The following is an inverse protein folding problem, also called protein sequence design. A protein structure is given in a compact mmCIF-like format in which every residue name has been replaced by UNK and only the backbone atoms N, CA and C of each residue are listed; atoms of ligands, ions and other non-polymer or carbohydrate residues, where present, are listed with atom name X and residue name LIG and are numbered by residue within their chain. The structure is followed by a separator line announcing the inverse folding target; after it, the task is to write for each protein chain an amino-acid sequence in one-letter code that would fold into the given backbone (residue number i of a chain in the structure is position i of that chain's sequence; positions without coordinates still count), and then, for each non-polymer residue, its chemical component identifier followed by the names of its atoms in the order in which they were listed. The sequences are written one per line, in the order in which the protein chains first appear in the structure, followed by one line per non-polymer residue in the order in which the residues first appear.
data_IF_948154854670
#
_entry.id   IF_948154854670
#
_cell.length_a   1.000
_cell.length_b   1.000
_cell.length_c   1.000
_cell.angle_alpha   90.00
_cell.angle_beta   90.00
_cell.angle_gamma   90.00
#
_symmetry.space_group_name_H-M   'P 1'
#
loop_
_entity.id
_entity.type
_entity.pdbx_description
1 polymer ?
#
# COMPACT_ATOMS: atom_id res chain seq x y z
N UNK A 1 -19.38 -7.87 -22.50
CA UNK A 1 -18.05 -7.60 -21.04
C UNK A 1 -18.65 -7.11 -20.17
N UNK A 2 -18.94 -7.67 -18.81
CA UNK A 2 -19.30 -7.32 -18.17
C UNK A 2 -18.08 -6.54 -17.14
N UNK A 3 -18.16 -5.11 -16.81
CA UNK A 3 -17.35 -4.75 -16.08
C UNK A 3 -18.13 -5.77 -14.57
N UNK A 4 -17.35 -6.42 -13.83
CA UNK A 4 -17.47 -7.26 -12.78
C UNK A 4 -17.54 -6.11 -11.68
N UNK A 5 -18.75 -5.52 -10.99
CA UNK A 5 -18.44 -4.48 -9.72
C UNK A 5 -17.74 -5.34 -8.64
N UNK A 6 -16.73 -5.29 -8.17
CA UNK A 6 -15.95 -5.07 -7.68
C UNK A 6 -16.85 -5.02 -6.12
N UNK A 7 -17.68 -5.42 -5.43
CA UNK A 7 -18.56 -4.93 -4.22
C UNK A 7 -17.41 -4.62 -2.96
N UNK A 8 -16.66 -3.64 -2.96
CA UNK A 8 -16.08 -2.56 -2.23
C UNK A 8 -17.10 -2.45 -1.00
N UNK A 9 -16.81 -3.07 0.37
CA UNK A 9 -17.29 -1.79 1.29
C UNK A 9 -17.47 -1.14 1.12
N UNK A 10 -18.65 0.21 1.72
CA UNK A 10 -18.65 1.48 1.28
C UNK A 10 -17.36 2.34 1.91
N UNK A 11 -17.12 3.11 1.44
CA UNK A 11 -16.20 3.74 1.78
C UNK A 11 -16.22 4.95 3.21
N UNK A 12 -14.99 4.66 3.95
CA UNK A 12 -15.09 4.96 5.37
C UNK A 12 -15.25 6.29 5.44
N UNK A 13 -16.37 6.89 5.38
CA UNK A 13 -16.57 8.55 5.95
C UNK A 13 -15.56 9.12 5.82
N UNK A 14 -15.03 10.36 5.45
CA UNK A 14 -13.67 11.29 5.74
C UNK A 14 -12.35 10.58 5.31
N UNK A 15 -12.27 9.40 4.83
CA UNK A 15 -11.24 8.76 4.43
C UNK A 15 -10.16 9.56 3.82
N UNK A 16 -10.78 10.12 2.59
CA UNK A 16 -9.94 10.64 1.67
C UNK A 16 -9.36 12.02 2.34
N UNK A 17 -9.95 12.83 2.82
CA UNK A 17 -9.84 13.95 3.76
C UNK A 17 -8.88 13.73 4.52
N UNK A 18 -9.05 12.56 5.61
CA UNK A 18 -8.31 12.34 6.45
C UNK A 18 -6.50 12.15 5.97
N UNK A 19 -6.76 11.44 4.92
CA UNK A 19 -5.92 11.09 4.07
C UNK A 19 -4.62 12.49 3.30
N UNK A 20 -5.57 13.41 2.51
CA UNK A 20 -4.74 14.28 2.33
C UNK A 20 -4.48 15.04 3.43
N UNK A 21 -5.00 15.56 4.61
CA UNK A 21 -4.68 16.05 5.89
C UNK A 21 -3.54 15.35 6.27
N UNK A 22 -3.32 14.34 6.26
CA UNK A 22 -2.05 13.82 6.75
C UNK A 22 -1.12 13.62 6.06
N UNK A 23 -1.10 13.94 4.08
CA UNK A 23 -0.27 13.98 3.31
C UNK A 23 0.57 15.35 3.26
N UNK A 24 -0.30 16.10 4.22
CA UNK A 24 -0.16 17.70 3.57
C UNK A 24 0.68 17.77 4.85
N UNK A 25 0.22 17.40 6.10
CA UNK A 25 0.88 17.42 7.74
C UNK A 25 2.27 16.96 7.08
N UNK A 26 2.71 15.74 6.57
CA UNK A 26 3.81 14.94 6.55
C UNK A 26 4.92 16.08 5.50
N UNK A 27 4.48 16.28 4.73
CA UNK A 27 5.04 17.61 3.39
C UNK A 27 5.67 18.69 4.13
N UNK A 28 4.88 18.82 5.12
CA UNK A 28 5.41 20.41 5.59
C UNK A 28 6.19 20.21 6.54
N UNK A 29 5.64 19.15 7.53
CA UNK A 29 6.99 18.99 8.73
C UNK A 29 8.22 17.91 7.92
N UNK A 30 8.38 17.65 7.16
CA UNK A 30 9.84 17.05 6.22
C UNK A 30 10.00 18.25 5.71
N UNK A 31 9.69 19.15 5.23
CA UNK A 31 9.68 20.49 4.35
C UNK A 31 10.79 21.37 5.51
N UNK A 32 9.88 21.71 6.78
CA UNK A 32 10.45 22.44 7.69
C UNK A 32 11.82 21.93 8.23
N UNK A 33 11.93 20.79 8.52
CA UNK A 33 12.84 20.18 9.05
C UNK A 33 14.19 20.26 8.25
N UNK A 34 14.08 20.04 6.59
CA UNK A 34 14.87 20.08 5.59
C UNK A 34 15.36 21.35 5.56
N UNK A 35 13.91 22.92 5.77
CA UNK A 35 14.76 24.20 5.40
C UNK A 35 15.65 24.34 6.73
N UNK A 36 15.51 23.52 8.27
CA UNK A 36 16.36 23.90 9.27
C UNK A 36 17.80 23.29 9.20
N UNK A 37 17.77 22.07 8.64
CA UNK A 37 18.97 21.25 8.30
C UNK A 37 20.23 22.04 7.19
N UNK A 38 19.64 22.35 6.24
CA UNK A 38 20.12 23.04 5.05
C UNK A 38 19.53 24.50 4.53
N UNK A 39 19.82 25.36 5.09
CA UNK A 39 18.87 26.31 4.91
C UNK A 39 19.18 27.21 3.75
N UNK A 40 18.63 27.12 2.76
CA UNK A 40 18.86 27.90 1.37
C UNK A 40 18.61 26.99 0.30
N UNK A 41 18.84 25.29 0.80
CA UNK A 41 19.33 24.52 -0.30
C UNK A 41 17.87 24.10 -0.76
N UNK A 42 17.09 23.73 -1.15
CA UNK A 42 16.00 23.02 -2.24
C UNK A 42 16.43 21.82 -2.74
N UNK A 43 15.09 21.07 -1.23
CA UNK A 43 15.49 19.85 -1.44
C UNK A 43 15.03 18.77 -3.06
N UNK A 44 15.92 17.95 -3.63
CA UNK A 44 15.02 17.46 -4.31
C UNK A 44 14.27 16.12 -3.58
N UNK A 45 12.35 16.63 -4.10
CA UNK A 45 11.52 15.42 -3.53
C UNK A 45 11.58 14.00 -4.31
N UNK A 46 10.98 13.01 -3.56
CA UNK A 46 10.60 11.67 -4.21
C UNK A 46 9.27 11.28 -3.25
N UNK A 47 8.31 11.02 -3.97
CA UNK A 47 6.70 11.13 -2.88
C UNK A 47 6.05 9.59 -3.57
N UNK A 48 5.39 8.67 -2.91
CA UNK A 48 5.20 7.59 -2.90
C UNK A 48 3.67 7.14 -2.08
N UNK A 49 2.85 7.13 -3.01
CA UNK A 49 1.17 6.68 -2.23
C UNK A 49 1.09 4.92 -2.92
N UNK A 50 1.53 4.50 -1.04
CA UNK A 50 1.10 2.63 -1.34
C UNK A 50 -0.09 2.32 -1.08
N UNK A 51 -0.78 1.47 -1.64
CA UNK A 51 -2.18 0.89 -0.93
C UNK A 51 -1.55 -0.17 0.21
N UNK A 52 -2.29 -0.29 1.40
CA UNK A 52 -2.08 -1.36 2.46
C UNK A 52 -3.13 -2.61 2.69
N UNK A 53 -3.46 -3.73 2.72
CA UNK A 53 -4.09 -4.49 3.22
C UNK A 53 -4.09 -5.06 4.44
N UNK A 54 -4.72 -5.37 4.99
CA UNK A 54 -4.94 -6.41 6.56
C UNK A 54 -5.57 -7.74 5.93
N UNK A 55 -5.44 -9.03 6.84
CA UNK A 55 -5.63 -9.97 6.25
C UNK A 55 -7.19 -10.01 6.26
N UNK A 56 -8.22 -9.61 7.14
CA UNK A 56 -9.57 -9.24 6.99
C UNK A 56 -10.14 -8.29 6.00
N UNK A 57 -9.18 -7.94 4.73
CA UNK A 57 -9.48 -7.46 3.76
C UNK A 57 -9.67 -5.94 3.61
N UNK A 58 -9.10 -4.95 5.05
CA UNK A 58 -9.32 -3.63 4.96
C UNK A 58 -8.06 -3.07 4.03
N UNK A 59 -8.69 -2.16 3.05
CA UNK A 59 -7.80 -1.33 2.44
C UNK A 59 -7.65 -0.08 3.08
N UNK A 60 -6.09 0.36 2.80
CA UNK A 60 -6.29 1.61 3.20
C UNK A 60 -4.59 2.23 2.45
N UNK A 61 -4.65 3.56 2.43
CA UNK A 61 -3.54 4.05 1.79
C UNK A 61 -2.57 4.60 2.99
N UNK A 62 -1.13 4.73 2.20
CA UNK A 62 0.04 5.25 3.20
C UNK A 62 0.76 5.94 2.19
N UNK A 63 1.15 7.22 2.41
CA UNK A 63 1.85 8.10 1.50
C UNK A 63 3.54 8.15 2.66
N UNK A 64 4.41 8.26 1.82
CA UNK A 64 5.91 8.23 2.18
C UNK A 64 6.39 9.40 1.25
N UNK A 65 7.67 9.81 1.81
CA UNK A 65 8.54 10.96 1.44
C UNK A 65 9.42 11.08 1.41
N UNK A 66 10.60 11.69 0.79
CA UNK A 66 11.75 11.31 0.78
C UNK A 66 12.62 12.98 -0.16
N UNK A 67 13.35 13.81 1.00
CA UNK A 67 14.08 14.88 0.80
C UNK A 67 15.61 14.44 0.25
N UNK A 68 15.98 14.44 -0.40
CA UNK A 68 17.01 14.51 -0.91
C UNK A 68 17.72 15.90 -1.00
N UNK A 69 19.16 16.36 0.08
CA UNK A 69 20.05 17.53 0.03
C UNK A 69 21.34 16.81 0.04
N UNK A 70 21.73 17.45 -0.93
CA UNK A 70 23.04 17.48 -2.01
C UNK A 70 24.17 18.36 -0.76
N UNK A 71 25.30 17.53 -0.72
CA UNK A 71 26.77 18.46 -0.39
C UNK A 71 26.45 18.47 1.31
N UNK A 72 25.32 18.17 2.28
CA UNK A 72 25.32 18.38 3.60
C UNK A 72 25.94 17.64 4.07
N UNK A 73 26.91 18.24 5.05
CA UNK A 73 27.73 16.59 6.08
C UNK A 73 26.70 15.74 7.39
N UNK A 74 27.25 14.69 6.86
CA UNK A 74 26.62 13.94 7.93
C UNK A 74 25.83 13.71 9.19
N UNK A 75 27.42 14.59 9.81
CA UNK A 75 27.41 14.21 11.26
C UNK A 75 26.77 15.71 11.86
N UNK A 76 26.98 16.66 11.08
CA UNK A 76 25.99 18.14 11.74
C UNK A 76 24.54 18.07 11.59
N UNK A 77 24.14 17.62 10.83
CA UNK A 77 22.89 17.13 10.30
C UNK A 77 22.01 16.54 10.94
N UNK A 78 22.67 15.41 11.47
CA UNK A 78 21.85 14.52 12.01
C UNK A 78 21.27 14.67 13.47
N UNK A 79 22.16 15.71 13.99
CA UNK A 79 22.01 16.43 15.24
C UNK A 79 21.19 17.53 14.75
N UNK A 80 21.12 18.70 14.05
CA UNK A 80 20.24 19.39 13.87
C UNK A 80 18.85 19.05 13.03
N UNK A 81 18.96 17.95 12.62
CA UNK A 81 17.16 17.13 12.72
C UNK A 81 16.64 17.07 13.50
N UNK A 82 17.63 16.03 14.88
CA UNK A 82 17.43 15.66 15.86
C UNK A 82 16.31 17.03 16.44
N UNK A 83 17.04 17.97 16.61
CA UNK A 83 16.50 19.34 17.37
C UNK A 83 15.77 19.98 16.62
N UNK A 84 15.52 19.84 15.47
CA UNK A 84 14.15 20.49 14.67
C UNK A 84 12.96 19.43 15.15
N UNK A 85 13.13 17.99 14.88
CA UNK A 85 12.22 17.38 15.25
C UNK A 85 11.72 17.35 16.75
N UNK A 86 12.44 17.37 17.46
CA UNK A 86 12.00 17.16 18.41
C UNK A 86 11.42 18.69 19.00
N UNK A 87 11.84 19.88 19.03
CA UNK A 87 11.12 20.79 18.90
C UNK A 87 9.80 21.09 18.01
N UNK A 88 9.70 20.35 17.28
CA UNK A 88 8.45 20.01 16.56
C UNK A 88 7.59 18.95 17.11
N UNK A 89 7.60 18.37 18.49
CA UNK A 89 7.26 17.82 19.26
C UNK A 89 7.41 15.77 18.67
N UNK A 90 8.25 15.89 17.74
CA UNK A 90 8.61 13.97 17.40
C UNK A 90 9.42 13.66 19.00
N UNK A 91 9.05 12.62 18.74
CA UNK A 91 9.93 11.43 19.61
C UNK A 91 11.33 11.08 18.62
N UNK A 92 12.11 11.42 19.12
CA UNK A 92 13.71 11.17 18.32
C UNK A 92 14.35 10.03 19.02
N UNK A 93 15.47 8.97 17.98
CA UNK A 93 16.29 8.46 18.47
C UNK A 93 17.15 8.02 17.90
N UNK A 94 18.26 8.63 18.05
CA UNK A 94 19.61 8.58 17.22
C UNK A 94 20.06 7.07 17.53
N UNK A 95 20.93 6.93 16.63
CA UNK A 95 21.48 6.04 16.57
C UNK A 95 22.58 5.48 15.69
N UNK A 96 23.48 4.68 15.40
CA UNK A 96 24.63 3.92 14.36
C UNK A 96 24.20 3.30 13.00
N UNK A 97 24.70 3.28 12.32
CA UNK A 97 24.21 1.88 11.13
C UNK A 97 25.20 1.27 11.31
N UNK A 98 24.70 -0.14 10.75
CA UNK A 98 26.07 -1.42 10.31
C UNK A 98 27.41 -0.77 9.92
N UNK A 99 27.29 0.52 9.38
CA UNK A 99 28.58 1.32 8.61
C UNK A 99 29.00 2.23 9.51
N UNK A 100 28.43 2.63 10.93
CA UNK A 100 28.69 3.36 11.98
C UNK A 100 28.17 4.78 11.20
N UNK A 101 27.77 5.06 10.61
CA UNK A 101 26.98 6.35 10.26
C UNK A 101 25.82 6.58 10.87
N UNK A 102 25.81 7.86 11.26
CA UNK A 102 24.60 8.39 12.32
C UNK A 102 23.36 8.15 11.31
N UNK A 103 22.19 7.60 11.85
CA UNK A 103 21.11 7.84 11.47
C UNK A 103 20.34 8.35 12.44
N UNK A 104 18.85 8.98 12.34
CA UNK A 104 18.17 9.47 13.25
C UNK A 104 16.43 8.76 12.92
N UNK A 105 16.11 7.45 13.74
CA UNK A 105 14.24 7.81 13.55
C UNK A 105 13.71 8.86 14.29
N UNK A 106 12.59 9.28 14.12
CA UNK A 106 11.27 10.03 14.74
C UNK A 106 9.82 9.38 14.79
N UNK A 107 9.02 9.79 15.30
CA UNK A 107 7.68 9.23 15.41
C UNK A 107 6.95 10.38 15.88
N UNK A 108 5.65 10.67 15.74
CA UNK A 108 4.19 11.23 16.15
C UNK A 108 3.45 10.97 15.63
N UNK A 109 2.63 10.43 16.52
CA UNK A 109 0.48 10.43 16.35
C UNK A 109 0.90 9.49 14.74
N UNK A 110 1.85 8.09 15.17
CA UNK A 110 1.68 7.33 13.93
C UNK A 110 2.18 7.37 12.94
N UNK A 111 2.59 8.68 12.70
CA UNK A 111 4.15 9.29 11.51
C UNK A 111 5.18 8.68 12.08
N UNK A 112 5.61 8.24 11.20
CA UNK A 112 7.42 8.02 11.43
C UNK A 112 8.08 8.85 10.45
N UNK A 113 9.23 9.33 10.82
CA UNK A 113 10.43 9.66 9.92
C UNK A 113 11.67 9.30 10.08
N UNK A 114 12.46 9.19 9.33
CA UNK A 114 14.14 9.77 9.76
C UNK A 114 15.05 10.07 8.88
N UNK A 115 16.35 10.58 9.07
CA UNK A 115 17.31 11.23 8.76
C UNK A 115 18.46 9.97 8.54
N UNK A 116 18.91 10.36 7.31
CA UNK A 116 20.40 9.48 7.41
C UNK A 116 21.35 9.52 5.84
N UNK A 117 22.12 9.19 5.68
CA UNK A 117 23.33 8.73 4.53
C UNK A 117 22.20 7.85 3.60
N UNK A 118 22.25 9.10 2.80
CA UNK A 118 21.98 7.94 1.02
C UNK A 118 23.33 8.52 -0.11
N UNK A 119 24.41 7.58 -0.17
CA UNK A 119 25.49 7.73 -1.01
C UNK A 119 26.47 8.65 -0.39
N UNK A 120 26.20 9.88 -1.33
CA UNK A 120 26.63 11.78 -0.78
C UNK A 120 25.82 12.55 -0.69
N UNK A 121 24.76 12.06 -0.17
CA UNK A 121 23.47 12.67 -0.23
C UNK A 121 22.44 12.46 1.24
N UNK A 122 22.25 13.71 1.95
CA UNK A 122 21.30 13.30 3.38
C UNK A 122 20.40 13.07 2.91
N UNK A 123 19.48 12.08 3.05
CA UNK A 123 17.93 11.35 2.86
C UNK A 123 17.75 12.25 4.53
N UNK A 124 16.14 13.11 4.21
CA UNK A 124 15.22 12.81 5.28
C UNK A 124 13.95 12.43 4.94
N UNK A 125 13.26 11.52 5.29
CA UNK A 125 12.31 10.72 4.75
C UNK A 125 11.30 10.63 6.02
N UNK A 126 10.06 10.09 5.44
CA UNK A 126 9.01 9.72 6.15
C UNK A 126 7.63 9.33 5.57
N UNK A 127 6.87 8.73 6.34
CA UNK A 127 5.72 8.35 6.13
C UNK A 127 4.59 8.13 7.00
N UNK A 128 3.33 8.84 6.55
CA UNK A 128 2.10 8.76 7.39
C UNK A 128 1.52 7.46 7.88
N UNK A 129 0.46 7.48 9.19
CA UNK A 129 0.19 6.43 9.21
C UNK A 129 -0.99 6.14 8.19
N UNK A 130 -1.12 4.70 8.27
CA UNK A 130 -2.00 4.11 7.32
C UNK A 130 -3.46 4.81 7.29
N UNK A 131 -4.39 5.27 6.39
CA UNK A 131 -5.54 5.79 6.60
C UNK A 131 -6.27 4.56 6.01
N UNK A 132 -7.23 3.96 6.51
CA UNK A 132 -7.98 3.07 6.07
C UNK A 132 -9.16 3.37 5.21
N UNK A 133 -9.19 3.05 3.82
CA UNK A 133 -10.39 3.57 3.08
C UNK A 133 -11.57 2.84 2.94
N UNK A 134 -11.51 1.63 3.13
CA UNK A 134 -12.08 0.91 3.40
C UNK A 134 -12.14 -0.53 4.58
N UNK A 135 -12.93 -1.17 5.33
CA UNK A 135 -13.11 -1.43 6.62
C UNK A 135 -13.27 -2.82 6.22
N UNK A 136 -13.45 -3.37 5.23
CA UNK A 136 -13.45 -4.92 5.13
C UNK A 136 -13.81 -5.03 4.11
N UNK A 137 -12.97 -6.47 3.05
CA UNK A 137 -13.49 -6.37 1.98
C UNK A 137 -15.08 -7.46 1.74
N UNK A 138 -15.52 -7.51 0.89
CA UNK A 138 -16.51 -8.27 0.33
C UNK A 138 -16.44 -9.39 -0.76
N UNK A 139 -16.67 -9.99 -0.52
CA UNK A 139 -16.05 -10.96 -1.76
C UNK A 139 -17.51 -10.57 -2.82
N UNK A 140 -17.18 -10.70 -3.67
CA UNK A 140 -18.55 -10.14 -4.82
C UNK A 140 -19.18 -11.49 -4.96
N UNK A 141 -20.67 -11.35 -5.22
CA UNK A 141 -21.43 -12.66 -5.42
C UNK A 141 -21.09 -13.34 -6.56
N UNK A 142 -21.56 -14.92 -6.06
CA UNK A 142 -20.86 -15.84 -7.69
C UNK A 142 -21.59 -15.47 -8.54
N UNK A 143 -20.20 -15.04 -10.03
CA UNK A 143 -20.83 -15.13 -11.27
C UNK A 143 -21.39 -15.89 -11.73
N UNK A 144 -21.67 -17.59 -11.61
CA UNK A 144 -22.39 -18.33 -12.16
C UNK A 144 -22.79 -19.20 -10.43
N UNK A 145 -24.41 -19.52 -10.50
CA UNK A 145 -24.91 -20.57 -9.56
C UNK A 145 -25.49 -21.61 -10.96
N UNK A 146 -25.94 -22.51 -10.15
CA UNK A 146 -26.36 -23.77 -10.95
C UNK A 146 -27.68 -23.28 -11.81
N UNK A 147 -28.34 -22.59 -10.84
CA UNK A 147 -29.70 -21.47 -11.79
C UNK A 147 -29.27 -21.24 -13.07
N UNK A 148 -28.15 -20.12 -12.85
CA UNK A 148 -27.58 -19.18 -13.93
C UNK A 148 -26.64 -19.96 -15.04
N UNK A 149 -26.57 -21.06 -15.08
CA UNK A 149 -25.57 -21.93 -15.75
C UNK A 149 -26.11 -21.36 -17.08
N UNK A 150 -24.98 -21.04 -18.09
CA UNK A 150 -25.34 -21.68 -19.73
C UNK A 150 -25.90 -22.80 -19.94
N UNK A 151 -26.91 -23.21 -20.90
CA UNK A 151 -26.76 -24.59 -21.60
C UNK A 151 -25.15 -25.06 -22.06
N UNK A 152 -24.74 -26.27 -21.98
CA UNK A 152 -23.64 -26.78 -22.04
C UNK A 152 -22.46 -26.45 -21.24
N UNK A 153 -22.86 -25.53 -20.44
CA UNK A 153 -21.62 -25.34 -19.19
C UNK A 153 -22.05 -25.81 -17.87
N UNK A 154 -20.96 -26.12 -17.52
CA UNK A 154 -20.67 -26.33 -15.36
C UNK A 154 -20.01 -25.56 -14.69
N UNK A 155 -20.03 -25.02 -13.64
CA UNK A 155 -19.88 -24.81 -12.77
C UNK A 155 -18.14 -24.61 -12.69
N UNK A 156 -17.09 -23.65 -12.51
CA UNK A 156 -15.67 -23.79 -12.80
C UNK A 156 -15.37 -24.60 -11.65
N UNK A 157 -14.54 -25.96 -11.73
CA UNK A 157 -14.28 -26.69 -10.79
C UNK A 157 -13.09 -26.04 -10.02
N UNK A 158 -12.59 -24.86 -9.74
CA UNK A 158 -11.71 -24.41 -9.30
C UNK A 158 -12.22 -23.29 -8.15
N UNK A 159 -12.88 -22.51 -8.95
CA UNK A 159 -13.70 -21.52 -7.97
C UNK A 159 -14.95 -21.91 -7.92
N UNK A 160 -15.87 -22.69 -8.08
CA UNK A 160 -17.12 -23.14 -7.54
C UNK A 160 -18.37 -22.33 -8.37
N UNK A 161 -18.28 -21.71 -9.26
CA UNK A 161 -19.15 -20.62 -9.55
C UNK A 161 -18.71 -19.30 -8.96
N UNK A 162 -17.76 -19.04 -8.51
CA UNK A 162 -17.40 -17.69 -7.86
C UNK A 162 -17.14 -16.40 -8.54
N UNK A 163 -16.50 -16.82 -9.66
CA UNK A 163 -15.29 -16.14 -10.83
C UNK A 163 -13.97 -15.74 -10.68
N UNK A 164 -13.85 -15.14 -9.22
CA UNK A 164 -13.28 -14.89 -8.72
C UNK A 164 -12.08 -15.53 -8.22
N UNK A 165 -10.89 -15.35 -7.74
CA UNK A 165 -9.86 -16.21 -7.44
C UNK A 165 -10.32 -16.83 -5.94
N UNK A 166 -9.91 -17.85 -5.21
CA UNK A 166 -10.42 -18.65 -4.48
C UNK A 166 -9.51 -18.35 -3.32
N UNK A 167 -8.31 -18.49 -3.53
CA UNK A 167 -6.83 -18.36 -2.73
C UNK A 167 -6.89 -16.64 -2.22
N UNK A 168 -7.51 -15.67 -2.71
CA UNK A 168 -7.24 -14.61 -2.18
C UNK A 168 -8.93 -13.92 -2.35
N UNK A 169 -9.81 -14.91 -2.45
CA UNK A 169 -11.55 -14.26 -2.72
C UNK A 169 -11.67 -13.04 -3.27
N UNK A 170 -10.73 -12.93 -4.52
CA UNK A 170 -11.15 -11.86 -5.27
C UNK A 170 -10.00 -10.21 -4.81
N UNK A 171 -9.76 -10.43 -3.50
CA UNK A 171 -8.93 -9.45 -2.96
C UNK A 171 -7.43 -9.29 -4.31
N UNK A 172 -6.98 -10.49 -4.82
CA UNK A 172 -5.51 -9.96 -5.30
C UNK A 172 -4.38 -10.21 -4.04
N UNK A 173 -4.95 -10.22 -2.70
CA UNK A 173 -3.41 -10.37 -2.12
C UNK A 173 -3.71 -11.81 -1.19
N UNK A 174 -3.23 -12.06 -0.16
CA UNK A 174 -3.02 -12.80 0.96
C UNK A 174 -2.02 -12.53 1.88
N UNK A 175 -2.29 -12.03 3.02
CA UNK A 175 -1.28 -11.78 4.11
C UNK A 175 -0.29 -10.37 3.51
N UNK A 176 -1.18 -9.50 3.03
CA UNK A 176 -0.57 -8.21 2.46
C UNK A 176 0.65 -8.65 1.42
N UNK A 177 0.64 -9.82 0.91
CA UNK A 177 1.73 -9.84 -0.24
C UNK A 177 0.70 -10.45 -1.12
N UNK A 178 1.08 -9.93 -2.98
CA UNK A 178 0.53 -10.52 -3.97
C UNK A 178 0.37 -11.74 -3.75
N UNK A 179 -1.46 -12.18 -4.29
CA UNK A 179 -1.86 -13.86 -3.90
C UNK A 179 -0.73 -14.34 -5.58
N UNK A 180 -0.38 -15.55 -5.03
CA UNK A 180 0.65 -16.24 -6.01
C UNK A 180 -0.72 -17.10 -7.06
N UNK A 181 -1.80 -17.12 -6.60
CA UNK A 181 -2.68 -17.72 -8.20
C UNK A 181 -2.86 -17.02 -8.96
N UNK A 182 -3.60 -15.71 -8.59
CA UNK A 182 -4.23 -14.54 -9.44
C UNK A 182 -2.91 -13.62 -9.93
N UNK A 183 -2.09 -13.68 -9.21
CA UNK A 183 -1.44 -12.03 -9.39
C UNK A 183 -1.55 -10.35 -9.67
N UNK A 184 -2.41 -10.79 -9.02
CA UNK A 184 -3.32 -9.35 -9.04
C UNK A 184 -4.23 -8.84 -9.79
N UNK A 185 -4.57 -10.52 -10.77
CA UNK A 185 -6.05 -10.35 -11.62
C UNK A 185 -7.39 -10.37 -10.98
N UNK A 186 -7.51 -10.67 -9.65
CA UNK A 186 -8.43 -10.65 -8.88
C UNK A 186 -9.75 -11.92 -9.41
N UNK A 187 -9.44 -12.12 -10.32
CA UNK A 187 -10.36 -13.39 -11.50
C UNK A 187 -9.72 -14.80 -10.73
N UNK A 188 -10.39 -15.84 -11.14
CA UNK A 188 -10.33 -17.04 -11.07
C UNK A 188 -9.36 -17.22 -12.34
N UNK A 189 -8.11 -18.03 -12.28
CA UNK A 189 -6.98 -18.07 -13.31
C UNK A 189 -8.06 -18.96 -14.70
N UNK A 190 -9.10 -20.41 -14.32
CA UNK A 190 -9.23 -21.13 -15.26
C UNK A 190 -10.57 -20.65 -15.84
N UNK A 191 -11.36 -19.97 -15.20
CA UNK A 191 -12.91 -19.33 -15.44
C UNK A 191 -12.60 -18.15 -16.01
N UNK A 192 -11.64 -17.38 -16.07
CA UNK A 192 -11.31 -15.75 -16.03
C UNK A 192 -12.86 -15.00 -15.95
N UNK A 193 -13.27 -15.08 -14.38
CA UNK A 193 -14.00 -14.49 -13.58
C UNK A 193 -15.54 -15.03 -14.22
N UNK A 194 -15.50 -15.84 -15.15
CA UNK A 194 -17.58 -16.36 -15.66
C UNK A 194 -17.79 -17.25 -15.08
N UNK A 195 -17.06 -17.93 -13.50
CA UNK A 195 -17.95 -18.79 -12.57
C UNK A 195 -18.03 -20.21 -13.84
N UNK A 196 -17.67 -20.21 -14.70
CA UNK A 196 -18.67 -21.28 -15.42
C UNK A 196 -17.25 -21.90 -16.66
N UNK A 197 -17.61 -23.20 -16.99
CA UNK A 197 -16.71 -24.03 -17.86
C UNK A 197 -17.53 -24.12 -19.17
N UNK A 198 -17.15 -24.64 -20.48
CA UNK A 198 -17.55 -25.66 -21.56
C UNK A 198 -18.11 -26.72 -20.81
N UNK A 199 -18.53 -27.60 -20.94
CA UNK A 199 -18.76 -29.15 -20.85
C UNK A 199 -18.05 -29.24 -22.24
N UNK A 200 -16.68 -30.02 -22.38
CA UNK A 200 -16.38 -30.48 -24.02
C UNK A 200 -16.91 -31.94 -23.85
N UNK A 201 -17.66 -32.60 -24.69
CA UNK A 201 -18.08 -33.56 -25.17
C UNK A 201 -16.79 -34.35 -24.72
N UNK A 202 -16.79 -35.77 -23.82
CA UNK A 202 -16.12 -36.90 -24.28
C UNK A 202 -16.35 -37.45 -25.44
N UNK A 203 -15.48 -37.39 -26.37
CA UNK A 203 -15.75 -38.03 -27.71
C UNK A 203 -15.95 -39.61 -27.05
N UNK A 204 -16.88 -40.18 -27.08
CA UNK A 204 -17.06 -41.66 -26.57
C UNK A 204 -16.44 -42.55 -27.63
N UNK A 205 -15.19 -43.11 -27.20
CA UNK A 205 -14.30 -44.17 -27.60
C UNK A 205 -15.88 -45.25 -27.89
N UNK A 206 -15.74 -45.69 -29.04
CA UNK A 206 -16.55 -46.61 -30.13
C UNK A 206 -15.31 -47.83 -29.82
#
# INVERSE_FOLDING_TARGET
MGAGVVAMSEEIEGAAEEFERAVSRLRGELRSVAARVSPGVEPRAEERTADRHTAGGAMGKRFSMSLFLAETSYESAVGAAADAFAAAGWRTESRRSFHGHPFLRATREGFEAGVGAAGRTLRISGQTPVVWIHAQWVRPPRAATPETLKPGYRLCAVCEGWGSCRACEGLGFVNSRRCAECGLGMDCPDCRGTGQERVRRVAGGR
#
